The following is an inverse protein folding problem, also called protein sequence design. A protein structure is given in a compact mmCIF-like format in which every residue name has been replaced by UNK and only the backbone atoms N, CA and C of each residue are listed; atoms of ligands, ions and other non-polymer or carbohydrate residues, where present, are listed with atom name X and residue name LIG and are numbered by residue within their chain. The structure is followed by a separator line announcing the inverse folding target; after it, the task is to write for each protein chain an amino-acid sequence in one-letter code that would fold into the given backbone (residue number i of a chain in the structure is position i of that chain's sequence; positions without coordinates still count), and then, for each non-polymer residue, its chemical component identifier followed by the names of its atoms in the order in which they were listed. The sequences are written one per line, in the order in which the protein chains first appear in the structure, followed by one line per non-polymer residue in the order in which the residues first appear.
data_IF_768086601216
#
_entry.id   IF_768086601216
#
_cell.length_a   1.000
_cell.length_b   1.000
_cell.length_c   1.000
_cell.angle_alpha   90.00
_cell.angle_beta   90.00
_cell.angle_gamma   90.00
#
_symmetry.space_group_name_H-M   'P 1'
#
loop_
_entity.id
_entity.type
_entity.pdbx_description
1 polymer ?
#
# COMPACT_ATOMS: atom_id res chain seq x y z
N UNK A 1 10.59 -33.17 15.28
CA UNK A 1 11.34 -32.49 13.82
C UNK A 1 9.99 -30.93 13.29
N UNK A 2 9.38 -31.48 12.58
CA UNK A 2 7.87 -31.12 12.12
C UNK A 2 7.74 -29.87 13.28
N UNK A 3 7.35 -30.66 14.51
CA UNK A 3 7.23 -29.10 15.56
C UNK A 3 7.96 -28.08 15.69
N UNK A 4 9.09 -28.21 15.34
CA UNK A 4 10.34 -27.37 16.05
C UNK A 4 10.27 -26.13 15.28
N UNK A 5 9.86 -27.01 13.62
CA UNK A 5 10.13 -25.83 12.71
C UNK A 5 8.76 -24.76 12.32
N UNK A 6 7.78 -25.22 12.72
CA UNK A 6 6.28 -24.61 12.84
C UNK A 6 6.35 -23.96 13.79
N UNK A 7 6.55 -24.32 15.12
CA UNK A 7 6.71 -23.11 16.21
C UNK A 7 8.02 -21.65 15.46
N UNK A 8 9.48 -21.97 14.63
CA UNK A 8 10.39 -21.27 14.43
C UNK A 8 9.07 -19.96 13.54
N UNK A 9 8.86 -20.75 12.51
CA UNK A 9 7.65 -20.39 11.73
C UNK A 9 6.79 -18.78 12.38
N UNK A 10 5.61 -19.69 13.56
CA UNK A 10 5.42 -19.22 14.25
C UNK A 10 5.50 -17.67 14.85
N UNK A 11 6.90 -17.79 15.53
CA UNK A 11 7.71 -16.44 15.84
C UNK A 11 8.16 -15.72 14.67
N UNK A 12 8.81 -16.23 13.52
CA UNK A 12 9.04 -15.20 12.70
C UNK A 12 8.11 -14.11 12.25
N UNK A 13 6.57 -14.87 11.80
CA UNK A 13 5.50 -14.03 11.29
C UNK A 13 5.28 -13.23 12.58
N UNK A 14 5.23 -13.58 13.62
CA UNK A 14 4.80 -12.33 14.87
C UNK A 14 5.88 -11.66 15.49
N UNK A 15 7.48 -11.69 14.83
CA UNK A 15 8.35 -10.93 14.90
C UNK A 15 8.17 -10.06 13.22
N UNK A 16 7.90 -10.32 12.15
CA UNK A 16 7.10 -9.17 11.42
C UNK A 16 6.08 -8.78 11.55
N UNK A 17 5.15 -8.99 12.77
CA UNK A 17 3.74 -8.27 12.71
C UNK A 17 4.22 -6.90 13.36
N UNK A 18 5.35 -7.75 14.67
CA UNK A 18 5.88 -6.64 15.32
C UNK A 18 7.04 -5.85 14.94
N UNK A 19 7.43 -5.73 14.08
CA UNK A 19 8.71 -4.88 13.44
C UNK A 19 7.32 -4.16 12.49
N UNK A 20 6.81 -4.70 11.59
CA UNK A 20 5.58 -3.79 10.63
C UNK A 20 5.20 -2.73 11.22
N UNK A 21 4.70 -2.90 12.57
CA UNK A 21 4.24 -2.08 13.24
C UNK A 21 4.63 -0.84 14.17
N UNK A 22 5.72 -1.50 15.04
CA UNK A 22 7.19 -0.53 15.11
C UNK A 22 7.72 0.10 14.11
N UNK A 23 8.00 0.18 12.76
CA UNK A 23 8.28 0.82 11.48
C UNK A 23 7.14 1.60 11.12
N UNK A 24 5.83 1.55 11.20
CA UNK A 24 5.45 2.20 10.99
C UNK A 24 4.59 3.26 12.02
N UNK A 25 5.10 3.32 13.35
CA UNK A 25 5.27 3.95 14.35
C UNK A 25 6.02 4.99 14.10
N UNK A 26 7.95 4.46 13.79
CA UNK A 26 8.69 5.27 13.93
C UNK A 26 8.22 6.49 12.41
N UNK A 27 7.83 5.69 11.38
CA UNK A 27 7.96 6.55 9.80
C UNK A 27 6.69 7.55 10.50
N UNK A 28 6.04 7.26 11.45
CA UNK A 28 4.64 8.00 11.44
C UNK A 28 5.40 9.89 12.40
N UNK A 29 6.21 8.73 13.51
CA UNK A 29 6.97 9.90 14.19
C UNK A 29 8.17 10.61 13.29
N UNK A 30 8.88 9.91 12.77
CA UNK A 30 9.64 10.91 11.67
C UNK A 30 8.99 11.65 10.68
N UNK A 31 8.29 10.98 10.10
CA UNK A 31 7.34 12.25 8.93
C UNK A 31 6.35 13.74 9.94
N UNK A 32 6.29 13.53 11.36
CA UNK A 32 5.65 14.56 11.59
C UNK A 32 6.97 15.68 12.14
N UNK A 33 8.06 15.32 11.50
CA UNK A 33 9.15 16.24 12.16
C UNK A 33 10.09 16.64 10.73
N UNK A 34 10.06 15.59 9.64
CA UNK A 34 10.71 15.49 8.15
C UNK A 34 9.25 15.29 7.09
N UNK A 35 9.06 16.04 6.32
CA UNK A 35 8.73 15.80 4.78
C UNK A 35 9.64 14.22 3.83
N UNK A 36 8.94 13.52 3.29
CA UNK A 36 9.48 12.52 2.68
C UNK A 36 10.67 12.51 1.57
N UNK A 37 11.78 11.76 1.78
CA UNK A 37 12.83 12.10 0.62
C UNK A 37 12.01 12.22 -0.53
N UNK A 38 11.73 11.28 -1.63
CA UNK A 38 11.19 10.90 -2.72
C UNK A 38 9.74 11.99 -3.41
N UNK A 39 9.50 12.01 -4.43
CA UNK A 39 8.33 12.57 -5.04
C UNK A 39 8.71 14.52 -4.95
N UNK A 40 7.43 14.99 -5.12
CA UNK A 40 7.89 16.56 -4.55
C UNK A 40 8.40 16.79 -3.82
N UNK A 41 8.90 16.20 -2.80
CA UNK A 41 9.86 16.85 -1.42
C UNK A 41 11.13 15.99 -1.71
N UNK A 42 11.59 15.30 -2.50
CA UNK A 42 12.93 14.94 -2.97
C UNK A 42 13.77 15.90 -3.05
N UNK A 43 14.76 15.80 -1.70
CA UNK A 43 15.63 16.69 -1.66
C UNK A 43 17.17 16.37 -2.66
N UNK A 44 17.61 17.39 -3.01
CA UNK A 44 19.05 17.15 -4.22
C UNK A 44 20.31 16.38 -3.87
N UNK A 45 20.31 16.04 -2.33
CA UNK A 45 21.21 15.95 -1.98
C UNK A 45 21.50 14.12 -2.08
N UNK A 46 20.48 13.47 -2.77
CA UNK A 46 21.13 11.93 -3.23
C UNK A 46 21.51 11.83 -4.54
N UNK A 47 22.80 11.63 -4.72
CA UNK A 47 23.23 11.09 -6.17
C UNK A 47 22.88 10.05 -6.84
N UNK A 48 22.45 9.13 -6.41
CA UNK A 48 22.08 7.75 -6.53
C UNK A 48 19.95 7.57 -6.69
N UNK A 49 19.91 7.61 -8.03
CA UNK A 49 18.88 7.66 -8.48
C UNK A 49 18.15 6.65 -9.25
N UNK A 50 16.90 6.13 -9.21
CA UNK A 50 16.64 5.02 -10.07
C UNK A 50 15.04 5.93 -10.96
N UNK A 51 15.32 5.47 -12.26
CA UNK A 51 14.28 5.97 -13.25
C UNK A 51 12.76 5.43 -12.65
N UNK A 52 11.91 6.15 -12.69
CA UNK A 52 10.52 6.26 -11.49
C UNK A 52 9.53 5.43 -11.96
N UNK A 53 9.63 4.84 -13.05
CA UNK A 53 9.10 3.67 -13.88
C UNK A 53 9.81 2.01 -12.96
N UNK A 54 11.02 1.98 -13.48
CA UNK A 54 11.85 1.01 -12.67
C UNK A 54 11.96 0.68 -11.51
N UNK A 55 11.60 1.97 -10.79
CA UNK A 55 11.57 2.00 -9.45
C UNK A 55 10.19 1.55 -8.77
N UNK A 56 9.66 1.68 -9.12
CA UNK A 56 8.09 1.08 -9.25
C UNK A 56 7.79 -0.41 -9.51
N UNK A 57 8.37 -0.51 -10.31
CA UNK A 57 8.17 -1.68 -11.21
C UNK A 57 9.13 -2.81 -10.52
N UNK A 58 10.29 -2.66 -9.79
CA UNK A 58 11.28 -3.22 -8.68
C UNK A 58 10.74 -3.51 -7.24
N UNK A 59 10.62 -2.28 -6.86
CA UNK A 59 9.75 -2.55 -5.67
C UNK A 59 8.78 -3.25 -5.26
N UNK A 60 7.89 -3.36 -6.05
CA UNK A 60 6.35 -4.24 -5.48
C UNK A 60 6.34 -5.53 -6.36
N UNK A 61 7.30 -5.74 -6.88
CA UNK A 61 7.34 -7.23 -7.73
C UNK A 61 7.13 -8.11 -6.91
N UNK A 62 8.03 -8.44 -5.25
CA UNK A 62 8.18 -8.96 -4.50
C UNK A 62 6.83 -9.54 -4.01
N UNK A 63 5.94 -8.31 -3.78
CA UNK A 63 4.40 -8.48 -3.34
C UNK A 63 3.35 -8.98 -4.27
N UNK A 64 3.89 -9.28 -5.91
CA UNK A 64 3.43 -10.49 -6.73
C UNK A 64 3.93 -11.83 -6.64
N UNK A 65 5.12 -11.56 -6.80
CA UNK A 65 6.04 -13.33 -6.62
C UNK A 65 6.03 -13.70 -6.29
N UNK A 66 6.11 -13.37 -4.85
CA UNK A 66 5.90 -14.25 -3.13
C UNK A 66 4.55 -15.13 -3.25
N UNK A 67 3.54 -14.25 -3.43
CA UNK A 67 2.65 -15.00 -3.37
C UNK A 67 1.90 -15.85 -4.45
N UNK A 68 1.97 -15.68 -5.56
CA UNK A 68 2.26 -16.43 -6.32
C UNK A 68 3.02 -17.66 -6.43
N UNK A 69 4.11 -17.55 -5.79
CA UNK A 69 5.45 -18.96 -5.80
C UNK A 69 4.30 -19.51 -4.30
N UNK A 70 3.45 -18.99 -3.45
CA UNK A 70 2.81 -19.78 -2.49
C UNK A 70 1.66 -20.50 -3.38
N UNK A 71 1.15 -19.86 -4.30
CA UNK A 71 -0.18 -20.46 -5.18
C UNK A 71 0.17 -21.76 -6.16
N UNK A 72 1.60 -21.42 -6.52
CA UNK A 72 2.51 -23.14 -6.95
C UNK A 72 2.99 -23.78 -6.54
N UNK A 73 3.49 -23.70 -5.05
CA UNK A 73 3.75 -24.33 -4.01
C UNK A 73 2.66 -25.78 -4.00
N UNK A 74 2.92 -27.14 -4.17
CA UNK A 74 2.33 -28.20 -3.47
C UNK A 74 2.01 -28.02 -2.42
N UNK A 75 3.02 -27.04 -1.58
CA UNK A 75 3.00 -27.54 0.02
C UNK A 75 1.92 -26.38 0.57
N UNK A 76 0.99 -25.94 -0.08
CA UNK A 76 0.16 -24.88 0.70
C UNK A 76 -1.50 -25.12 0.67
N UNK A 77 -1.53 -26.11 2.23
CA UNK A 77 -2.77 -26.75 2.67
C UNK A 77 -4.04 -25.45 2.59
N UNK A 78 -3.87 -24.09 3.23
CA UNK A 78 -4.91 -23.59 3.47
C UNK A 78 -5.05 -22.90 2.00
N UNK A 79 -4.31 -23.15 1.18
CA UNK A 79 -4.55 -22.43 0.08
C UNK A 79 -6.09 -23.26 -1.00
N UNK A 80 -6.74 -24.65 -0.44
CA UNK A 80 -7.47 -25.01 -0.94
C UNK A 80 -8.49 -25.23 -0.70
N UNK A 81 -9.04 -24.35 0.70
CA UNK A 81 -10.52 -23.04 1.32
C UNK A 81 -10.28 -21.75 0.50
N UNK A 82 -11.30 -21.64 0.00
CA UNK A 82 -12.45 -20.62 -0.65
C UNK A 82 -11.74 -19.29 0.30
N UNK A 83 -12.24 -19.16 1.41
CA UNK A 83 -11.75 -17.85 2.02
C UNK A 83 -10.17 -17.60 1.98
N UNK A 84 -9.12 -18.69 2.30
CA UNK A 84 -7.48 -18.58 1.98
C UNK A 84 -7.64 -17.52 0.85
N UNK A 85 -7.91 -18.33 -0.08
CA UNK A 85 -7.68 -18.54 -1.59
C UNK A 85 -8.50 -16.99 -2.18
N UNK A 86 -9.56 -16.65 -1.86
CA UNK A 86 -10.08 -15.42 -1.73
C UNK A 86 -9.14 -13.84 -1.80
N UNK A 87 -9.20 -14.05 -0.35
CA UNK A 87 -7.94 -13.04 0.65
C UNK A 87 -6.98 -13.00 -0.20
N UNK A 88 -6.02 -14.37 -0.10
CA UNK A 88 -4.97 -13.95 -1.26
C UNK A 88 -4.80 -13.60 -2.69
N UNK A 89 -5.90 -13.74 -3.17
CA UNK A 89 -6.57 -13.18 -4.77
C UNK A 89 -6.65 -11.37 -4.68
N UNK A 90 -7.19 -11.06 -3.45
CA UNK A 90 -7.70 -9.58 -3.29
C UNK A 90 -6.23 -8.85 -3.44
N UNK A 91 -5.14 -9.70 -2.32
CA UNK A 91 -3.99 -9.55 -2.37
C UNK A 91 -2.75 -9.20 -3.54
N UNK A 92 -3.17 -10.37 -4.40
CA UNK A 92 -2.83 -10.40 -5.89
C UNK A 92 -3.36 -9.24 -6.78
N UNK A 93 -4.97 -9.12 -7.14
CA UNK A 93 -5.39 -8.44 -7.61
C UNK A 93 -4.75 -6.44 -7.65
N UNK A 94 -5.08 -6.28 -6.40
CA UNK A 94 -4.17 -4.52 -6.04
C UNK A 94 -2.51 -5.35 -6.65
N UNK A 95 -1.45 -6.25 -5.92
CA UNK A 95 -0.35 -5.87 -6.80
C UNK A 95 0.04 -6.55 -7.95
N UNK A 96 -1.07 -7.18 -9.07
CA UNK A 96 -1.01 -7.11 -10.52
C UNK A 96 -1.02 -5.20 -10.85
N UNK A 97 -2.18 -4.53 -10.33
CA UNK A 97 -2.19 -3.58 -10.47
C UNK A 97 -0.91 -2.29 -10.08
N UNK A 98 -0.57 -2.93 -9.31
CA UNK A 98 0.55 -1.81 -8.22
C UNK A 98 1.75 -1.98 -9.02
N UNK A 99 2.27 -3.83 -9.72
CA UNK A 99 3.70 -3.51 -9.94
C UNK A 99 3.74 -4.28 -11.99
N UNK A 100 2.11 -4.59 -12.11
CA UNK A 100 2.48 -4.25 -14.26
C UNK A 100 1.54 -3.81 -14.49
N UNK A 101 0.89 -2.67 -13.56
CA UNK A 101 0.20 -1.63 -14.83
C UNK A 101 0.32 -0.78 -14.54
N UNK A 102 0.29 -0.01 -13.19
CA UNK A 102 0.75 1.22 -12.76
C UNK A 102 1.82 1.82 -12.93
N UNK A 103 3.14 0.95 -13.05
CA UNK A 103 4.69 1.51 -13.36
C UNK A 103 4.65 1.84 -14.88
N UNK A 104 4.03 0.95 -15.68
CA UNK A 104 3.87 1.23 -17.28
C UNK A 104 3.16 2.44 -17.68
N UNK A 105 1.81 3.15 -16.48
CA UNK A 105 0.93 4.35 -17.02
C UNK A 105 1.45 5.19 -16.14
N UNK A 106 2.91 5.44 -15.87
CA UNK A 106 3.75 6.48 -15.06
C UNK A 106 4.02 7.28 -16.17
N UNK A 107 3.26 8.85 -16.22
CA UNK A 107 3.79 9.81 -17.18
C UNK A 107 4.69 11.14 -16.43
N UNK A 108 5.90 10.72 -16.90
CA UNK A 108 6.90 11.91 -16.04
C UNK A 108 7.21 11.37 -14.24
N UNK A 109 7.64 11.88 -14.12
CA UNK A 109 8.21 11.54 -12.93
C UNK A 109 9.53 11.56 -12.29
N UNK A 110 9.92 12.53 -11.21
CA UNK A 110 11.43 12.40 -10.35
C UNK A 110 12.03 11.14 -10.14
N UNK A 111 13.07 11.08 -10.60
CA UNK A 111 13.75 9.90 -10.36
C UNK A 111 13.78 9.56 -8.88
N UNK A 112 13.23 7.91 -8.58
CA UNK A 112 13.55 7.75 -6.70
C UNK A 112 14.75 7.97 -6.44
N UNK A 113 15.20 8.07 -5.02
CA UNK A 113 16.34 7.75 -4.58
C UNK A 113 16.33 6.35 -4.34
N UNK A 114 17.72 5.75 -4.35
CA UNK A 114 18.14 4.44 -4.69
C UNK A 114 17.89 3.78 -3.21
N UNK A 115 17.75 4.37 -1.94
CA UNK A 115 17.82 3.91 -1.10
C UNK A 115 16.20 3.90 -0.29
N UNK A 116 15.66 4.80 -0.92
CA UNK A 116 14.06 4.75 -0.82
C UNK A 116 13.31 3.44 -1.86
N UNK A 117 14.30 3.16 -2.80
CA UNK A 117 13.63 1.92 -3.63
C UNK A 117 14.10 0.38 -3.00
N UNK A 118 15.19 0.79 -2.42
CA UNK A 118 16.10 -0.40 -1.46
C UNK A 118 15.07 -0.69 -0.18
N UNK A 119 14.53 0.49 0.53
CA UNK A 119 13.78 -0.03 2.21
C UNK A 119 12.01 -0.39 1.48
N UNK A 120 11.79 -0.09 0.42
CA UNK A 120 10.46 0.43 -0.22
C UNK A 120 10.34 -1.93 -0.79
N UNK A 121 11.23 -1.99 -1.56
CA UNK A 121 11.65 -3.41 -1.68
C UNK A 121 11.61 -4.85 -0.43
N UNK A 122 12.32 -3.99 0.37
CA UNK A 122 12.35 -4.70 1.17
C UNK A 122 11.17 -4.75 2.54
N UNK A 123 10.30 -4.12 2.57
CA UNK A 123 9.39 -3.67 2.95
C UNK A 123 8.55 -4.82 2.32
N UNK A 124 8.34 -4.50 1.25
CA UNK A 124 7.17 -5.19 0.13
C UNK A 124 7.83 -6.81 0.04
N UNK A 125 8.98 -7.46 0.21
CA UNK A 125 9.02 -8.69 0.60
C UNK A 125 9.02 -9.15 1.67
N UNK A 126 9.07 -7.98 2.62
CA UNK A 126 9.22 -8.44 4.40
C UNK A 126 7.24 -8.87 4.41
N UNK A 127 6.50 -8.00 4.13
CA UNK A 127 4.73 -7.71 4.08
C UNK A 127 4.36 -8.89 3.03
N UNK A 128 5.11 -9.00 2.00
CA UNK A 128 4.33 -10.14 1.31
C UNK A 128 4.26 -11.83 1.60
N UNK A 129 6.01 -11.75 2.74
CA UNK A 129 5.94 -13.20 2.87
C UNK A 129 4.79 -13.35 4.09
N UNK A 130 4.75 -12.09 5.18
CA UNK A 130 4.16 -12.52 6.51
C UNK A 130 2.69 -12.67 5.73
N UNK A 131 1.66 -11.83 4.95
CA UNK A 131 0.31 -12.12 4.51
C UNK A 131 0.11 -13.51 3.08
N UNK A 132 1.02 -13.60 2.76
CA UNK A 132 1.06 -15.07 1.66
C UNK A 132 1.18 -16.32 2.52
N UNK A 133 2.49 -16.46 3.21
CA UNK A 133 2.49 -17.60 3.97
C UNK A 133 1.75 -17.72 5.09
N UNK A 134 1.38 -16.76 5.98
CA UNK A 134 -0.08 -16.95 6.94
C UNK A 134 -1.51 -17.67 5.86
N UNK A 135 -1.50 -16.64 5.06
CA UNK A 135 -2.57 -17.37 4.69
C UNK A 135 -2.70 -18.74 3.50
N UNK A 136 -1.59 -19.18 3.42
CA UNK A 136 -1.39 -20.14 2.82
C UNK A 136 -0.69 -21.49 4.17
N UNK A 137 -0.74 -21.01 5.30
CA UNK A 137 -0.30 -22.42 5.70
C UNK A 137 -0.48 -22.47 7.71
N UNK A 138 -1.56 -21.29 8.02
CA UNK A 138 -1.41 -20.70 9.48
C UNK A 138 -3.30 -20.52 9.07
N UNK A 139 -3.46 -19.58 8.15
CA UNK A 139 -4.85 -18.99 8.42
C UNK A 139 -6.01 -20.12 8.69
N UNK A 140 -7.16 -20.18 9.48
CA UNK A 140 -7.82 -21.19 9.47
C UNK A 140 -9.57 -19.97 9.99
N UNK A 141 -10.49 -20.53 8.76
CA UNK A 141 -11.62 -19.76 8.33
C UNK A 141 -12.64 -20.71 8.55
N UNK A 142 -13.66 -20.41 9.25
CA UNK A 142 -14.87 -21.32 9.57
C UNK A 142 -15.16 -21.58 7.87
N UNK A 143 -16.14 -22.69 7.63
CA UNK A 143 -16.68 -22.39 6.76
C UNK A 143 -17.87 -22.03 5.76
N UNK A 144 -18.54 -21.10 6.46
CA UNK A 144 -19.19 -20.03 6.24
C UNK A 144 -18.94 -18.67 6.66
N UNK A 145 -17.21 -18.69 6.60
CA UNK A 145 -16.92 -16.88 6.40
C UNK A 145 -17.03 -16.05 5.29
N UNK A 146 -17.60 -16.71 3.99
CA UNK A 146 -17.47 -15.63 3.12
C UNK A 146 -18.89 -15.11 3.28
N UNK A 147 -19.61 -15.87 4.01
CA UNK A 147 -20.91 -15.04 4.53
C UNK A 147 -21.33 -14.20 5.71
N UNK A 148 -20.02 -14.21 6.19
CA UNK A 148 -20.05 -13.55 7.41
C UNK A 148 -19.74 -11.75 7.36
N UNK A 149 -20.50 -11.23 8.06
CA UNK A 149 -20.76 -9.69 7.88
C UNK A 149 -19.08 -9.12 7.80
N UNK A 150 -18.29 -9.59 8.74
CA UNK A 150 -16.99 -9.29 8.74
C UNK A 150 -16.33 -9.27 7.02
N UNK A 151 -16.40 -10.30 6.56
CA UNK A 151 -15.68 -10.65 5.07
C UNK A 151 -16.73 -9.77 4.08
N UNK A 152 -17.92 -9.79 4.14
CA UNK A 152 -18.79 -9.19 3.13
C UNK A 152 -18.39 -7.56 2.93
N UNK A 153 -18.55 -7.46 4.32
CA UNK A 153 -18.03 -5.53 4.65
C UNK A 153 -16.39 -5.34 4.42
N UNK A 154 -15.68 -5.99 4.90
CA UNK A 154 -14.06 -5.86 4.72
C UNK A 154 -14.21 -6.12 2.70
N UNK A 155 -14.17 -6.67 2.16
CA UNK A 155 -14.48 -7.20 0.92
C UNK A 155 -14.80 -5.83 0.13
N UNK A 156 -16.13 -5.43 0.30
CA UNK A 156 -16.45 -4.22 -0.21
C UNK A 156 -15.77 -2.98 0.15
N UNK A 157 -15.22 -2.81 1.14
CA UNK A 157 -14.39 -1.59 1.61
C UNK A 157 -13.22 -1.91 0.40
N UNK A 158 -12.38 -3.22 0.72
CA UNK A 158 -11.43 -3.08 -0.08
C UNK A 158 -11.38 -2.91 -1.65
N UNK A 159 -12.50 -3.58 -2.15
CA UNK A 159 -12.95 -2.87 -3.70
C UNK A 159 -13.19 -1.35 -3.61
N UNK A 160 -14.60 -1.12 -2.70
CA UNK A 160 -14.16 0.41 -3.01
C UNK A 160 -12.63 1.41 -2.46
N UNK A 161 -12.11 1.14 -1.78
CA UNK A 161 -10.95 1.91 -1.82
C UNK A 161 -10.22 1.50 -2.82
N UNK A 162 -10.18 0.13 -3.69
CA UNK A 162 -8.95 -0.43 -4.88
C UNK A 162 -9.59 0.97 -5.87
N UNK A 163 -10.96 0.95 -6.08
CA UNK A 163 -11.39 1.52 -6.96
C UNK A 163 -11.05 3.70 -6.90
N UNK A 164 -11.48 3.84 -5.63
CA UNK A 164 -11.17 4.93 -5.44
C UNK A 164 -9.37 5.78 -5.71
N UNK A 165 -8.32 4.53 -5.11
CA UNK A 165 -7.27 4.61 -5.79
C UNK A 165 -7.03 4.34 -7.02
N UNK A 166 -7.28 3.99 -7.95
CA UNK A 166 -6.89 3.75 -9.16
C UNK A 166 -7.59 4.93 -10.05
N UNK A 167 -8.65 5.05 -9.39
CA UNK A 167 -9.41 6.67 -10.13
C UNK A 167 -8.53 7.84 -10.17
N UNK A 168 -7.77 8.02 -8.82
CA UNK A 168 -7.26 9.13 -8.40
C UNK A 168 -5.74 8.94 -8.49
N UNK A 169 -5.26 8.09 -8.64
CA UNK A 169 -3.64 7.80 -9.49
C UNK A 169 -3.79 8.28 -11.46
N UNK A 170 -5.45 7.59 -11.90
CA UNK A 170 -5.90 8.08 -12.99
C UNK A 170 -5.84 9.43 -13.46
N UNK A 171 -6.73 10.25 -12.18
CA UNK A 171 -6.40 11.61 -12.35
C UNK A 171 -4.98 12.34 -12.21
N UNK A 172 -4.26 12.00 -11.40
CA UNK A 172 -2.92 12.25 -11.38
C UNK A 172 -1.48 12.01 -12.27
N UNK A 173 -1.89 11.12 -12.98
CA UNK A 173 -1.22 11.01 -13.92
C UNK A 173 -1.37 11.62 -15.67
N UNK A 174 -2.48 12.08 -15.24
CA UNK A 174 -3.34 12.89 -16.57
C UNK A 174 -2.96 14.62 -16.11
N UNK A 175 -2.92 14.84 -15.37
CA UNK A 175 -2.11 16.39 -15.19
C UNK A 175 -1.15 16.54 -15.90
N UNK A 176 0.18 15.33 -15.99
CA UNK A 176 1.28 15.63 -16.70
C UNK A 176 0.85 15.12 -18.65
N UNK A 177 1.29 16.09 -19.19
CA UNK A 177 1.45 15.67 -20.70
C UNK A 177 3.00 15.19 -20.77
N UNK A 178 3.37 14.53 -21.83
CA UNK A 178 4.35 13.56 -22.51
C UNK A 178 5.53 15.42 -22.24
N UNK A 179 6.62 15.82 -21.37
CA UNK A 179 7.40 16.80 -21.72
C UNK A 179 6.79 17.80 -20.61
N UNK A 180 5.81 17.51 -19.97
CA UNK A 180 5.65 18.52 -18.74
C UNK A 180 6.26 17.99 -17.65
N UNK A 181 7.09 19.14 -16.74
CA UNK A 181 7.98 19.22 -15.46
C UNK A 181 7.17 19.97 -14.42
N UNK A 182 5.80 20.63 -14.78
CA UNK A 182 5.03 21.55 -13.41
C UNK A 182 3.77 20.65 -12.57
N UNK A 183 4.10 20.99 -11.29
CA UNK A 183 2.86 20.30 -10.84
C UNK A 183 1.90 20.83 -10.98
N UNK A 184 0.48 20.61 -10.79
CA UNK A 184 -0.80 21.20 -11.26
C UNK A 184 -1.83 20.84 -9.84
N UNK A 185 -3.15 21.72 -9.27
CA UNK A 185 -3.51 20.97 -8.65
C UNK A 185 -4.73 19.90 -9.11
N UNK A 186 -4.98 18.90 -8.66
CA UNK A 186 -5.64 18.42 -9.41
C UNK A 186 -7.43 18.02 -8.92
N UNK A 187 -7.87 17.98 -9.73
CA UNK A 187 -9.40 18.18 -9.99
C UNK A 187 -10.18 17.14 -10.29
N UNK A 188 -11.83 16.83 -10.06
CA UNK A 188 -12.49 15.70 -9.63
C UNK A 188 -12.48 14.83 -8.96
N UNK A 189 -13.49 13.84 -8.64
CA UNK A 189 -13.74 12.66 -7.86
C UNK A 189 -13.21 13.65 -6.55
N UNK A 190 -12.70 12.63 -5.55
CA UNK A 190 -12.67 12.69 -4.05
C UNK A 190 -11.06 14.16 -4.04
N UNK A 191 -10.87 14.33 -5.41
CA UNK A 191 -9.88 15.33 -4.54
C UNK A 191 -10.54 16.80 -5.05
N UNK A 192 -11.71 16.79 -5.28
CA UNK A 192 -12.28 17.87 -4.70
C UNK A 192 -12.98 18.64 -3.08
N UNK A 193 -12.19 16.93 -2.16
CA UNK A 193 -12.98 16.82 -0.76
C UNK A 193 -11.28 17.03 -0.12
N UNK A 194 -10.28 16.23 -0.48
CA UNK A 194 -9.14 15.64 -0.11
C UNK A 194 -8.15 15.73 -1.20
N UNK A 195 -6.94 15.98 -0.53
CA UNK A 195 -5.64 16.21 -0.83
C UNK A 195 -5.03 15.14 -1.46
N UNK A 196 -4.94 14.10 -1.23
CA UNK A 196 -4.35 12.45 -1.23
C UNK A 196 -5.20 11.90 -1.24
N UNK A 197 -6.68 11.66 -2.42
CA UNK A 197 -7.52 10.85 -2.65
C UNK A 197 -7.32 9.59 -2.78
N UNK A 198 -5.92 9.76 -3.20
CA UNK A 198 -5.34 7.81 -3.63
C UNK A 198 -4.60 7.45 -2.28
N UNK A 199 -4.48 8.03 -1.37
CA UNK A 199 -3.97 7.50 -0.15
C UNK A 199 -4.88 6.93 0.62
N UNK A 200 -5.98 7.84 0.68
CA UNK A 200 -7.40 7.78 1.16
C UNK A 200 -7.88 6.16 0.80
N UNK A 201 -8.14 6.16 -0.55
CA UNK A 201 -8.78 4.64 -1.25
C UNK A 201 -7.39 3.67 -0.86
N UNK A 202 -6.11 3.83 -0.55
CA UNK A 202 -5.63 2.47 0.00
C UNK A 202 -5.84 2.58 1.31
N UNK A 203 -5.77 3.29 1.90
CA UNK A 203 -5.98 2.92 3.50
C UNK A 203 -7.72 2.58 3.95
N UNK A 204 -8.28 3.15 2.66
CA UNK A 204 -9.80 2.49 2.95
C UNK A 204 -9.44 0.92 1.85
N UNK A 205 -9.18 1.08 1.47
CA UNK A 205 -8.20 -0.79 0.78
C UNK A 205 -8.18 -1.40 1.92
N UNK A 206 -6.94 -1.27 2.17
CA UNK A 206 -6.11 -2.44 3.37
C UNK A 206 -6.88 -2.65 4.82
N UNK A 207 -7.72 -1.37 4.95
CA UNK A 207 -8.65 -1.12 6.28
C UNK A 207 -9.61 -2.53 5.92
N UNK A 208 -10.00 -2.33 4.59
CA UNK A 208 -11.34 -3.54 4.19
C UNK A 208 -10.57 -5.22 4.42
N UNK A 209 -9.26 -4.89 3.90
CA UNK A 209 -8.75 -6.31 3.92
C UNK A 209 -8.11 -6.95 5.06
N UNK A 210 -7.92 -6.31 5.58
CA UNK A 210 -7.53 -6.46 7.57
C UNK A 210 -9.22 -6.94 8.11
N UNK A 211 -9.98 -6.41 7.80
CA UNK A 211 -11.32 -7.08 8.52
C UNK A 211 -11.75 -7.94 7.75
N UNK A 212 -11.80 -8.44 6.05
CA UNK A 212 -11.63 -9.63 5.61
C UNK A 212 -11.36 -10.87 5.91
N UNK A 213 -9.81 -10.60 6.10
CA UNK A 213 -8.94 -10.90 7.00
C UNK A 213 -9.17 -11.48 8.25
N UNK A 214 -9.50 -10.39 9.29
CA UNK A 214 -10.01 -11.07 10.27
C UNK A 214 -8.67 -11.56 10.77
N UNK A 215 -7.12 -10.78 10.40
CA UNK A 215 -5.89 -11.71 11.25
C UNK A 215 -5.23 -10.28 11.72
N UNK A 216 -4.12 -10.66 12.23
CA UNK A 216 -3.01 -9.98 13.28
C UNK A 216 -2.35 -8.90 11.23
N UNK A 217 -1.77 -10.10 11.27
CA UNK A 217 -0.81 -9.68 9.82
C UNK A 217 -1.77 -8.53 9.20
N UNK A 218 -2.82 -8.71 8.37
CA UNK A 218 -3.39 -8.03 7.85
C UNK A 218 -3.95 -6.72 8.34
N UNK A 219 -4.16 -6.43 9.88
CA UNK A 219 -4.42 -5.55 10.31
C UNK A 219 -2.92 -4.71 11.06
N UNK A 220 -1.87 -5.50 10.73
CA UNK A 220 -0.67 -4.73 11.54
C UNK A 220 -0.24 -4.13 9.55
N UNK A 221 -0.35 -4.57 8.51
CA UNK A 221 -0.38 -3.67 7.14
C UNK A 221 -1.35 -2.68 7.07
N UNK A 222 -2.72 -3.36 7.33
CA UNK A 222 -3.26 -1.52 7.01
C UNK A 222 -2.91 -0.55 8.31
N UNK A 223 -2.34 -0.80 9.31
CA UNK A 223 -1.87 -0.10 10.45
C UNK A 223 -0.64 0.52 9.61
N UNK A 224 0.56 0.35 9.69
CA UNK A 224 0.91 0.84 8.79
C UNK A 224 0.87 1.47 7.29
N UNK A 225 0.33 1.00 6.45
CA UNK A 225 -0.11 2.04 5.30
C UNK A 225 -0.86 3.14 6.17
N UNK A 226 -1.45 3.06 7.07
CA UNK A 226 -2.25 4.11 7.35
C UNK A 226 -1.17 5.29 8.07
N UNK A 227 -0.16 4.61 9.19
CA UNK A 227 1.04 5.27 9.19
C UNK A 227 1.99 6.13 8.33
N UNK A 228 2.20 4.93 7.00
CA UNK A 228 3.34 5.77 6.29
C UNK A 228 2.20 6.65 5.54
N UNK A 229 1.50 6.51 4.84
CA UNK A 229 0.55 7.62 3.75
C UNK A 229 -0.41 8.71 4.65
N UNK A 230 -0.20 9.11 5.70
CA UNK A 230 -0.96 9.77 6.46
C UNK A 230 0.01 11.01 6.75
N UNK A 231 1.13 10.75 7.03
CA UNK A 231 2.73 11.55 7.24
C UNK A 231 2.45 12.37 5.84
N UNK A 232 2.22 11.02 5.07
CA UNK A 232 3.04 11.89 3.61
C UNK A 232 1.85 12.78 3.00
N UNK A 233 0.52 12.37 3.08
CA UNK A 233 -0.46 12.96 2.98
C UNK A 233 -0.36 14.78 3.73
N UNK A 234 0.21 14.47 4.90
CA UNK A 234 -0.01 15.87 5.66
C UNK A 234 1.18 16.96 4.97
N UNK A 235 2.15 16.19 4.36
CA UNK A 235 3.40 16.87 3.41
C UNK A 235 3.01 17.27 2.40
N UNK A 236 1.74 16.53 1.73
CA UNK A 236 1.34 17.31 -0.09
C UNK A 236 0.45 18.27 0.60
N UNK A 237 -0.40 18.22 1.65
CA UNK A 237 -1.40 19.26 1.97
C UNK A 237 -0.57 20.71 2.09
N UNK A 238 0.41 20.56 3.54
CA UNK A 238 1.45 21.84 3.09
C UNK A 238 1.67 22.28 1.87
N UNK A 239 2.51 21.40 1.22
CA UNK A 239 2.95 21.66 0.17
C UNK A 239 2.59 22.31 -1.10
N UNK A 240 0.86 21.82 -1.20
CA UNK A 240 0.03 22.65 -1.99
C UNK A 240 -0.36 24.17 -1.71
N UNK A 241 -0.53 24.22 -0.19
CA UNK A 241 -0.96 25.56 0.39
C UNK A 241 0.37 26.33 0.02
N UNK A 242 1.44 25.99 0.70
CA UNK A 242 2.88 27.11 0.35
C UNK A 242 3.04 27.19 -1.72
N UNK A 243 2.93 25.73 -2.49
CA UNK A 243 2.96 26.80 -3.65
C UNK A 243 1.64 26.53 -4.58
N UNK A 244 0.71 26.97 -4.36
CA UNK A 244 -0.37 27.56 -5.28
C UNK A 244 -1.27 28.27 -4.58
N UNK A 245 -1.35 29.51 -4.95
CA UNK A 245 -2.47 30.64 -4.19
C UNK A 245 -4.07 30.50 -4.22
N UNK A 246 -4.41 29.34 -5.51
CA UNK A 246 -5.47 29.30 -6.21
C UNK A 246 -5.56 28.05 -5.34
N UNK A 247 -4.81 26.96 -4.66
CA UNK A 247 -5.42 25.60 -3.79
C UNK A 247 -6.68 25.74 -2.84
N UNK A 248 -7.45 25.26 -3.70
CA UNK A 248 -8.90 25.48 -2.29
C UNK A 248 -8.67 25.20 -0.84
N UNK A 249 -8.75 25.57 0.07
CA UNK A 249 -8.14 26.02 1.33
C UNK A 249 -9.12 25.10 2.09
N UNK A 250 -10.75 24.61 1.49
CA UNK A 250 -11.48 23.98 2.53
C UNK A 250 -11.09 22.24 2.30
N UNK A 251 -10.01 22.28 1.12
CA UNK A 251 -9.93 20.47 1.24
C UNK A 251 -9.32 20.09 2.31
N UNK A 252 -9.36 18.87 2.72
CA UNK A 252 -8.54 18.03 3.54
C UNK A 252 -7.57 17.56 3.35
N UNK A 253 -7.12 16.69 4.06
CA UNK A 253 -5.39 16.09 3.80
C UNK A 253 -6.10 14.67 3.55
N UNK A 254 -6.31 14.14 4.06
CA UNK A 254 -6.77 12.40 3.53
C UNK A 254 -8.43 12.48 3.98
N UNK A 255 -8.83 12.66 5.31
CA UNK A 255 -10.49 11.86 5.38
C UNK A 255 -11.41 13.02 4.92
N UNK A 256 -12.63 12.91 4.04
CA UNK A 256 -13.37 14.21 3.52
C UNK A 256 -14.03 14.34 4.63
N UNK A 257 -13.85 16.01 4.84
CA UNK A 257 -14.90 16.73 5.89
C UNK A 257 -14.24 16.69 7.56
N UNK A 258 -13.06 15.78 7.91
CA UNK A 258 -12.74 15.39 9.25
C UNK A 258 -11.03 15.97 9.14
N UNK A 259 -10.45 15.37 8.29
CA UNK A 259 -8.70 15.51 8.60
C UNK A 259 -8.02 15.50 6.94
#
# INVERSE_FOLDING_TARGET
MATATAVAEERLLSALVYLQCAAGCLILGVNQQRNSPYGRQATPRCRLRVPARVAWAVQELPSLALPLYQCASESAPRLRYAPNCILLAMFLVHYVQRSLIYPFLIRGGTPMPLFSCILATMFCTGNSYLQSRYLSHCAVYADDWLRDPRFLMGFGLWLMGMLINIHSDHILRNLRKPGDTGYKIPRGGLFEYVTAANYFGEIVEWGGYALASWSVEGAAFAFFTFCFLCGRAKGHHQWYLQNFEEYPKFRKILIPFLF
#
